data_IF_279633840752
#
_entry.id   IF_279633840752
#
_cell.length_a   1.000
_cell.length_b   1.000
_cell.length_c   1.000
_cell.angle_alpha   90.00
_cell.angle_beta   90.00
_cell.angle_gamma   90.00
#
_symmetry.space_group_name_H-M   'P 1'
#
loop_
_entity.id
_entity.type
_entity.pdbx_description
1 polymer ?
#
# COMPACT_ATOMS: atom_id res chain seq x y z
N UNK A 1 -40.67 -4.51 1.52
CA UNK A 1 -40.43 -4.85 0.50
C UNK A 1 -40.85 -3.42 -0.32
N UNK A 2 -39.89 -2.30 -1.01
CA UNK A 2 -40.23 -1.21 -2.12
C UNK A 2 -39.14 -0.17 -2.00
N UNK A 3 -37.58 -1.04 -2.12
CA UNK A 3 -36.11 -0.60 -2.24
C UNK A 3 -35.97 -0.76 -3.73
N UNK A 4 -36.95 -0.35 -4.69
CA UNK A 4 -36.38 0.05 -5.98
C UNK A 4 -37.41 0.81 -6.78
N UNK A 5 -37.63 1.98 -6.35
CA UNK A 5 -38.67 3.15 -6.95
C UNK A 5 -37.88 4.54 -7.55
N UNK A 6 -36.05 4.32 -7.00
CA UNK A 6 -35.47 5.48 -7.29
C UNK A 6 -34.69 5.84 -7.95
N UNK A 7 -35.09 4.26 -9.85
CA UNK A 7 -34.07 4.45 -10.73
C UNK A 7 -34.99 4.68 -11.54
N UNK A 8 -35.88 5.33 -11.62
CA UNK A 8 -37.34 5.68 -13.17
C UNK A 8 -37.28 6.36 -14.10
N UNK A 9 -35.50 7.10 -13.67
CA UNK A 9 -35.41 8.14 -14.87
C UNK A 9 -34.19 8.05 -15.71
N UNK A 10 -34.76 7.80 -17.01
CA UNK A 10 -33.26 7.82 -18.22
C UNK A 10 -31.69 8.94 -17.72
N UNK A 11 -30.94 7.98 -17.98
CA UNK A 11 -29.78 8.68 -17.86
C UNK A 11 -29.43 9.85 -19.08
N UNK A 12 -28.99 11.02 -19.10
CA UNK A 12 -29.04 11.93 -20.04
C UNK A 12 -27.51 11.26 -20.61
N UNK A 13 -27.43 11.83 -22.19
CA UNK A 13 -26.29 11.09 -22.55
C UNK A 13 -25.12 12.00 -21.95
N UNK A 14 -24.95 13.09 -21.09
CA UNK A 14 -23.65 13.82 -20.25
C UNK A 14 -23.69 12.67 -19.61
N UNK A 15 -24.26 12.07 -18.92
CA UNK A 15 -23.88 11.10 -17.97
C UNK A 15 -23.68 9.47 -18.26
N UNK A 16 -24.13 9.11 -19.24
CA UNK A 16 -23.28 7.80 -20.18
C UNK A 16 -22.12 8.42 -21.06
N UNK A 17 -21.84 9.43 -21.62
CA UNK A 17 -20.48 10.01 -21.42
C UNK A 17 -19.79 9.97 -20.66
N UNK A 18 -19.68 10.40 -19.28
CA UNK A 18 -19.12 10.37 -17.92
C UNK A 18 -18.80 9.00 -17.53
N UNK A 19 -20.33 7.83 -17.89
CA UNK A 19 -19.94 6.36 -17.47
C UNK A 19 -18.56 6.11 -18.25
N UNK A 20 -19.12 6.29 -19.84
CA UNK A 20 -17.92 5.83 -20.15
C UNK A 20 -16.49 6.26 -20.57
N UNK A 21 -16.13 7.46 -19.86
CA UNK A 21 -14.85 8.14 -19.72
C UNK A 21 -14.54 7.23 -18.59
N UNK A 22 -15.20 7.36 -17.39
CA UNK A 22 -14.35 6.50 -16.28
C UNK A 22 -14.09 5.15 -16.59
N UNK A 23 -15.49 4.31 -17.06
CA UNK A 23 -14.27 2.66 -17.56
C UNK A 23 -13.14 2.77 -18.55
N UNK A 24 -13.34 4.11 -19.58
CA UNK A 24 -11.86 3.82 -20.05
C UNK A 24 -10.68 4.11 -19.30
N UNK A 25 -10.57 5.39 -18.64
CA UNK A 25 -9.83 5.94 -17.28
C UNK A 25 -9.49 4.27 -16.53
N UNK A 26 -10.53 3.49 -16.29
CA UNK A 26 -10.07 2.47 -15.25
C UNK A 26 -9.31 1.36 -16.36
N UNK A 27 -10.13 1.11 -17.49
CA UNK A 27 -9.46 0.28 -18.94
C UNK A 27 -7.64 0.73 -18.88
N UNK A 28 -7.40 2.06 -19.09
CA UNK A 28 -5.89 2.44 -19.05
C UNK A 28 -5.21 2.37 -18.55
N UNK A 29 -6.03 2.02 -16.58
CA UNK A 29 -5.00 2.11 -15.91
C UNK A 29 -4.79 0.89 -15.58
N UNK A 30 -5.55 -0.38 -15.91
CA UNK A 30 -5.86 -1.90 -15.76
C UNK A 30 -4.43 -2.28 -17.16
N UNK A 31 -4.85 -1.70 -17.88
CA UNK A 31 -3.41 -1.98 -18.89
C UNK A 31 -2.06 -1.47 -18.91
N UNK A 32 -1.81 -0.41 -18.27
CA UNK A 32 -0.93 0.44 -18.32
C UNK A 32 0.22 -0.45 -16.77
N UNK A 33 -0.99 -1.26 -15.56
CA UNK A 33 -0.49 -2.17 -14.73
C UNK A 33 -0.36 -3.27 -15.22
N UNK A 34 -1.11 -4.31 -16.43
CA UNK A 34 -0.84 -5.26 -16.87
C UNK A 34 0.80 -5.53 -17.82
N UNK A 35 0.98 -3.87 -18.40
CA UNK A 35 2.31 -3.91 -18.98
C UNK A 35 3.48 -3.67 -17.79
N UNK A 36 3.66 -3.23 -16.67
CA UNK A 36 4.40 -3.21 -15.86
C UNK A 36 4.44 -4.95 -15.32
N UNK A 37 3.80 -5.42 -15.01
CA UNK A 37 4.28 -6.97 -15.24
C UNK A 37 4.49 -7.74 -15.85
N UNK A 38 4.26 -7.43 -17.11
CA UNK A 38 4.22 -7.77 -18.58
C UNK A 38 6.10 -7.68 -18.69
N UNK A 39 6.49 -6.77 -18.31
CA UNK A 39 7.58 -6.13 -18.49
C UNK A 39 8.94 -7.13 -17.27
N UNK A 40 8.23 -7.38 -16.44
CA UNK A 40 9.12 -8.54 -15.40
C UNK A 40 9.66 -9.72 -16.03
N UNK A 41 8.78 -10.22 -17.09
CA UNK A 41 9.32 -11.51 -17.79
C UNK A 41 10.43 -11.01 -18.37
N UNK A 42 10.80 -9.79 -18.94
CA UNK A 42 12.44 -9.58 -19.35
C UNK A 42 13.19 -9.18 -18.16
N UNK A 43 12.50 -8.60 -16.70
CA UNK A 43 13.43 -8.38 -15.80
C UNK A 43 12.77 -8.96 -15.02
N UNK A 44 13.09 -10.75 -14.46
CA UNK A 44 12.93 -10.84 -13.40
C UNK A 44 13.13 -10.65 -11.59
N UNK A 45 13.73 -10.06 -11.42
CA UNK A 45 14.55 -9.07 -10.39
C UNK A 45 13.71 -7.78 -9.95
N UNK A 46 12.79 -6.99 -11.34
CA UNK A 46 12.28 -6.16 -11.44
C UNK A 46 13.33 -4.92 -11.74
N UNK A 47 12.58 -3.83 -12.27
CA UNK A 47 13.62 -2.89 -13.12
C UNK A 47 13.16 -1.44 -12.03
N UNK A 48 14.18 -0.15 -12.16
CA UNK A 48 13.82 0.93 -12.22
C UNK A 48 12.58 1.31 -11.87
N UNK A 49 11.88 2.75 -11.57
CA UNK A 49 10.77 3.17 -12.03
C UNK A 49 10.42 4.52 -11.22
N UNK A 50 10.56 5.87 -11.90
CA UNK A 50 10.38 7.10 -11.45
C UNK A 50 9.40 6.83 -9.96
N UNK A 51 9.69 8.04 -9.17
CA UNK A 51 8.64 8.45 -8.27
C UNK A 51 7.43 8.43 -8.83
N UNK A 52 7.53 9.79 -9.36
CA UNK A 52 5.96 10.13 -9.29
C UNK A 52 4.50 10.65 -9.09
N UNK A 53 5.34 10.65 -7.43
CA UNK A 53 4.27 10.37 -6.59
C UNK A 53 3.50 9.02 -6.27
N UNK A 54 4.60 7.92 -6.97
CA UNK A 54 3.59 6.82 -6.71
C UNK A 54 3.76 6.36 -4.96
N UNK A 55 2.97 5.36 -4.48
CA UNK A 55 3.06 5.17 -3.12
C UNK A 55 3.80 3.55 -3.03
N UNK A 56 4.90 3.49 -2.52
CA UNK A 56 5.13 2.22 -1.68
C UNK A 56 4.46 1.14 -1.42
N UNK A 57 4.38 0.40 -2.17
CA UNK A 57 3.89 -0.76 -1.34
C UNK A 57 3.67 -1.67 -0.23
N UNK A 58 4.78 -0.60 0.76
CA UNK A 58 5.12 -1.38 1.86
C UNK A 58 5.20 -0.41 2.83
N UNK A 59 5.64 0.76 2.80
CA UNK A 59 5.65 2.03 3.67
C UNK A 59 4.15 3.03 3.36
N UNK A 60 3.92 2.84 2.19
CA UNK A 60 3.01 4.12 1.63
C UNK A 60 3.11 5.44 1.70
N UNK A 61 4.40 5.61 1.99
CA UNK A 61 5.05 6.90 1.67
C UNK A 61 5.02 7.31 0.03
N UNK A 62 4.43 8.57 -0.56
CA UNK A 62 4.74 9.15 -1.75
C UNK A 62 5.95 9.46 -1.80
N UNK A 63 6.74 8.73 -3.20
CA UNK A 63 8.43 8.86 -3.70
C UNK A 63 8.11 9.39 -4.90
N UNK A 64 8.92 10.92 -4.72
CA UNK A 64 8.22 11.84 -5.98
C UNK A 64 9.96 11.67 -6.66
N UNK A 65 10.99 12.62 -5.68
CA UNK A 65 12.32 12.82 -7.10
C UNK A 65 13.18 11.66 -7.41
N UNK A 66 12.99 10.14 -6.78
CA UNK A 66 13.64 9.14 -6.34
C UNK A 66 13.44 8.20 -7.15
N UNK A 67 14.16 7.28 -7.68
CA UNK A 67 13.58 5.63 -8.46
C UNK A 67 13.31 5.20 -7.28
N UNK A 68 12.38 4.12 -7.52
CA UNK A 68 11.97 3.40 -6.59
C UNK A 68 12.13 1.62 -7.37
N UNK A 69 11.83 0.16 -7.33
CA UNK A 69 12.13 -1.05 -7.87
C UNK A 69 10.81 -1.30 -7.80
N UNK A 70 9.92 -1.54 -8.72
CA UNK A 70 8.97 -2.50 -9.25
C UNK A 70 9.73 -3.66 -9.54
N UNK A 71 9.01 -4.86 -8.77
CA UNK A 71 8.95 -5.95 -8.81
C UNK A 71 7.71 -7.20 -9.06
N UNK A 72 7.72 -8.54 -8.64
CA UNK A 72 6.73 -9.62 -8.88
C UNK A 72 5.80 -8.65 -7.36
N UNK A 73 6.51 -8.35 -6.23
CA UNK A 73 5.45 -7.99 -5.06
C UNK A 73 5.06 -6.02 -5.31
N UNK A 74 5.04 -5.52 -6.55
CA UNK A 74 4.78 -4.23 -6.71
C UNK A 74 5.91 -2.94 -6.37
N UNK A 75 5.60 -1.93 -6.56
CA UNK A 75 6.26 -0.93 -6.38
C UNK A 75 6.96 -0.57 -5.01
N UNK A 76 8.32 -0.35 -5.11
CA UNK A 76 9.28 0.12 -3.41
C UNK A 76 9.65 1.32 -3.69
N UNK A 77 9.90 2.17 -2.84
CA UNK A 77 10.78 3.22 -2.46
C UNK A 77 12.40 2.51 -2.30
N UNK A 78 13.39 2.91 -2.33
CA UNK A 78 14.28 2.73 -2.09
C UNK A 78 15.02 2.05 -0.90
N UNK A 79 14.31 2.94 0.13
CA UNK A 79 14.89 2.68 1.77
C UNK A 79 13.97 0.67 1.69
N UNK A 80 13.23 1.04 1.45
CA UNK A 80 12.42 -0.66 1.55
C UNK A 80 12.45 -1.70 1.06
N UNK A 81 13.28 -1.47 -0.59
CA UNK A 81 14.13 -2.18 -1.29
C UNK A 81 15.14 -2.43 -0.81
N UNK A 82 15.81 -1.20 0.32
CA UNK A 82 17.50 -1.89 0.70
C UNK A 82 17.18 -2.70 1.68
N UNK A 83 16.00 -2.57 2.42
CA UNK A 83 15.23 -3.32 3.82
C UNK A 83 14.76 -4.70 3.50
N UNK A 84 14.41 -5.34 2.28
CA UNK A 84 14.10 -6.54 1.68
C UNK A 84 15.21 -7.03 1.66
N UNK A 85 16.53 -6.36 0.55
CA UNK A 85 17.71 -6.68 0.44
C UNK A 85 18.64 -6.91 1.24
N UNK A 86 18.47 -6.66 2.88
CA UNK A 86 19.22 -6.56 3.99
C UNK A 86 18.31 -7.83 4.52
N UNK A 87 17.32 -8.37 4.03
CA UNK A 87 16.56 -9.34 4.92
C UNK A 87 15.33 -9.18 6.29
N UNK A 88 15.55 -7.73 6.52
CA UNK A 88 14.85 -7.22 7.33
C UNK A 88 13.47 -7.41 7.73
N UNK A 89 12.92 -7.44 6.37
CA UNK A 89 11.19 -7.62 6.05
C UNK A 89 11.44 -8.61 4.72
N UNK A 90 10.61 -9.35 4.92
CA UNK A 90 10.46 -9.92 3.53
C UNK A 90 9.66 -9.04 2.15
N UNK A 91 10.13 -9.31 1.15
CA UNK A 91 9.56 -8.98 0.06
C UNK A 91 8.05 -8.84 -0.36
N UNK A 92 7.45 -10.32 0.51
CA UNK A 92 6.24 -10.60 -0.01
C UNK A 92 5.12 -9.59 1.02
N UNK A 93 5.74 -8.64 2.11
CA UNK A 93 4.70 -7.98 2.32
C UNK A 93 4.77 -7.28 1.82
N UNK A 94 5.03 -6.70 0.41
CA UNK A 94 4.54 -5.40 -0.34
C UNK A 94 3.14 -6.00 -0.98
N UNK A 95 2.83 -5.19 -1.18
CA UNK A 95 1.47 -4.82 -1.56
C UNK A 95 0.25 -5.86 -0.48
N UNK A 96 0.72 -5.73 1.00
CA UNK A 96 -0.57 -5.79 2.04
C UNK A 96 -1.17 -4.62 2.19
N UNK A 97 -1.96 -4.45 1.58
CA UNK A 97 -2.66 -3.06 1.63
C UNK A 97 -3.62 -2.82 2.71
N UNK A 98 -4.24 -4.03 3.07
CA UNK A 98 -4.99 -4.02 4.30
C UNK A 98 -4.04 -4.23 5.63
N UNK A 99 -2.83 -4.12 5.48
CA UNK A 99 -1.96 -4.55 6.94
C UNK A 99 -2.59 -5.55 7.52
N UNK A 100 -2.73 -6.60 7.08
CA UNK A 100 -3.35 -8.33 7.62
C UNK A 100 -1.95 -8.71 8.21
N UNK A 101 -1.00 -8.56 7.23
CA UNK A 101 0.33 -9.14 8.04
C UNK A 101 1.70 -8.09 8.78
N UNK A 102 1.49 -6.61 7.76
CA UNK A 102 2.51 -5.79 8.76
C UNK A 102 1.96 -4.56 8.47
N UNK A 103 1.94 -3.51 9.57
CA UNK A 103 1.74 -2.31 9.56
C UNK A 103 3.02 -1.37 9.91
N UNK A 104 3.51 -0.34 8.98
CA UNK A 104 4.46 0.76 9.39
C UNK A 104 3.72 1.31 10.35
N UNK A 105 4.95 2.18 11.48
CA UNK A 105 4.73 2.58 12.97
C UNK A 105 3.40 3.85 12.54
N UNK A 106 3.89 4.99 11.44
CA UNK A 106 3.27 5.92 10.94
C UNK A 106 1.33 5.50 11.01
N UNK A 107 1.05 4.47 10.20
CA UNK A 107 -0.61 3.60 10.68
C UNK A 107 -0.91 3.11 11.47
N UNK A 108 -0.24 2.26 12.27
CA UNK A 108 -0.27 2.15 13.43
C UNK A 108 -0.60 3.07 14.51
N UNK A 109 0.03 4.39 14.30
CA UNK A 109 -0.01 5.63 15.44
C UNK A 109 -1.64 5.67 14.95
N UNK A 110 -1.83 6.07 13.71
CA UNK A 110 -3.34 6.66 13.24
C UNK A 110 -4.48 5.68 13.52
N UNK A 111 -3.84 4.56 13.29
CA UNK A 111 -5.75 3.24 14.29
C UNK A 111 -5.55 3.67 15.40
N UNK A 112 -4.59 3.84 16.62
CA UNK A 112 -4.60 3.91 17.79
C UNK A 112 -4.72 4.99 18.27
N UNK A 113 -5.01 6.19 17.43
CA UNK A 113 -5.06 7.34 17.59
C UNK A 113 -4.04 8.16 18.25
N UNK A 114 -2.54 7.66 18.55
CA UNK A 114 -1.48 8.25 19.21
C UNK A 114 -0.36 8.90 18.45
N UNK A 115 0.49 9.13 18.87
CA UNK A 115 1.48 10.12 18.14
C UNK A 115 2.33 8.78 17.86
N UNK A 116 3.28 9.06 16.73
CA UNK A 116 4.10 8.06 16.36
C UNK A 116 5.23 8.04 17.37
N UNK A 117 5.75 8.87 18.19
CA UNK A 117 7.02 9.29 19.03
C UNK A 117 5.95 8.33 20.17
N UNK A 118 4.94 8.11 20.41
CA UNK A 118 4.21 7.13 21.52
C UNK A 118 4.66 5.35 20.76
N UNK A 119 4.60 5.15 19.66
CA UNK A 119 4.72 3.73 19.12
C UNK A 119 5.92 3.45 18.98
N UNK A 120 6.88 4.75 18.72
CA UNK A 120 8.40 4.66 18.86
C UNK A 120 9.03 4.38 20.07
N UNK A 121 8.41 5.20 21.49
CA UNK A 121 8.83 4.79 22.61
C UNK A 121 8.92 3.18 22.77
N UNK A 122 7.68 2.97 22.83
CA UNK A 122 6.90 1.28 22.64
C UNK A 122 7.91 0.45 22.25
N UNK A 123 8.53 0.70 20.94
CA UNK A 123 9.42 -0.37 20.35
C UNK A 123 10.92 -0.25 20.91
N UNK A 124 11.22 1.04 21.29
CA UNK A 124 12.53 1.62 22.16
C UNK A 124 12.38 0.32 23.83
N UNK A 125 11.48 0.43 24.18
CA UNK A 125 11.14 -0.18 25.73
C UNK A 125 10.48 -1.44 25.58
N UNK A 126 11.05 -2.38 24.09
CA UNK A 126 10.71 -3.65 24.03
C UNK A 126 8.98 -4.31 24.65
N UNK A 127 8.21 -3.06 24.55
CA UNK A 127 6.82 -3.53 24.57
C UNK A 127 6.34 -3.74 22.82
N UNK A 128 6.74 -3.19 21.77
CA UNK A 128 6.80 -3.79 20.27
C UNK A 128 7.43 -4.34 19.50
N UNK A 129 7.46 -5.27 18.88
CA UNK A 129 8.59 -5.24 17.96
C UNK A 129 8.94 -4.73 16.57
N UNK A 130 9.25 -4.26 16.28
CA UNK A 130 9.62 -3.28 15.40
C UNK A 130 10.76 -3.37 14.22
N UNK A 131 10.68 -3.37 13.45
CA UNK A 131 11.67 -4.06 12.63
C UNK A 131 12.13 -2.24 11.61
N UNK A 132 13.27 -1.83 11.87
CA UNK A 132 14.02 -0.37 11.31
C UNK A 132 14.18 -0.85 9.89
N UNK A 133 13.23 0.21 9.10
CA UNK A 133 13.60 0.48 7.61
C UNK A 133 14.94 1.31 7.66
N UNK A 134 15.94 1.43 6.83
CA UNK A 134 16.89 2.59 7.10
C UNK A 134 15.95 3.88 6.22
N UNK A 135 16.38 4.95 7.14
CA UNK A 135 15.54 6.10 6.66
C UNK A 135 14.45 5.97 6.21
N UNK A 136 13.25 5.43 6.59
CA UNK A 136 12.44 4.86 6.94
C UNK A 136 11.44 5.00 8.35
N UNK A 137 9.96 4.02 7.81
CA UNK A 137 9.40 3.66 9.72
C UNK A 137 9.97 2.44 10.10
N UNK A 138 9.39 2.37 11.62
CA UNK A 138 9.29 0.99 11.64
C UNK A 138 8.25 0.02 10.99
N UNK A 139 8.93 -1.03 10.45
CA UNK A 139 7.59 -1.96 10.21
C UNK A 139 7.11 -2.69 11.20
N UNK A 140 6.22 -3.46 11.95
CA UNK A 140 5.74 -3.81 12.73
C UNK A 140 4.53 -5.21 12.01
N UNK A 141 5.78 -6.50 12.41
CA UNK A 141 5.13 -7.64 11.76
C UNK A 141 3.88 -8.17 13.02
N UNK A 142 2.91 -8.68 12.65
CA UNK A 142 1.80 -9.15 13.01
C UNK A 142 1.89 -10.23 13.80
N UNK A 143 3.05 -10.83 13.15
CA UNK A 143 3.03 -12.22 13.55
C UNK A 143 4.43 -12.39 14.70
N UNK A 144 4.54 -11.28 14.70
CA UNK A 144 6.06 -10.98 15.81
C UNK A 144 5.36 -10.30 17.16
N UNK A 145 4.18 -9.70 16.78
CA UNK A 145 3.71 -8.94 17.77
C UNK A 145 1.75 -9.41 17.74
N UNK A 146 1.86 -10.71 18.22
CA UNK A 146 -0.01 -11.41 18.41
C UNK A 146 -0.96 -10.39 18.59
N UNK A 147 -0.77 -9.64 20.08
CA UNK A 147 -1.49 -8.46 20.76
C UNK A 147 -2.15 -7.48 20.22
N UNK A 148 -1.27 -7.23 18.95
CA UNK A 148 -1.75 -6.24 18.54
C UNK A 148 -3.29 -6.62 17.47
N UNK A 149 -4.05 -7.39 17.53
CA UNK A 149 -5.23 -7.96 17.31
C UNK A 149 -6.01 -6.61 16.83
N UNK A 150 -5.88 -6.59 15.19
CA UNK A 150 -7.41 -5.42 14.52
C UNK A 150 -8.52 -5.76 14.67
N UNK A 151 -9.85 -6.10 15.41
CA UNK A 151 -10.65 -6.22 14.65
C UNK A 151 -11.03 -5.43 13.82
N UNK A 152 -11.61 -6.49 12.40
CA UNK A 152 -11.83 -5.53 11.55
C UNK A 152 -13.23 -5.21 11.53
N UNK A 153 -14.09 -4.46 12.31
CA UNK A 153 -15.29 -4.05 12.27
C UNK A 153 -14.98 -2.46 12.46
N UNK A 154 -14.20 -1.58 11.86
CA UNK A 154 -15.35 -0.38 11.14
C UNK A 154 -14.62 -0.15 9.82
N UNK A 155 -15.99 -0.41 8.85
CA UNK A 155 -16.43 0.19 7.66
C UNK A 155 -17.58 1.29 8.20
N UNK A 156 -17.24 2.71 8.04
CA UNK A 156 -17.93 3.58 8.17
C UNK A 156 -19.25 3.63 7.05
#
# INVERSE_FOLDING_TARGET
MSDNEQLKREFTDDERRRLVDYFSLLTEIDQREKARFAKLKDFPKGFAMDGESRQCGLCFKSVYDTPGLFDKWGFKCSNCQDAVNKRKIPGSLCGDYRHERSIPDTILASKLNVSVRTIRKKIKDSEIIGRRIPNGPYMILLKDNPELTFNHDIVV
#
